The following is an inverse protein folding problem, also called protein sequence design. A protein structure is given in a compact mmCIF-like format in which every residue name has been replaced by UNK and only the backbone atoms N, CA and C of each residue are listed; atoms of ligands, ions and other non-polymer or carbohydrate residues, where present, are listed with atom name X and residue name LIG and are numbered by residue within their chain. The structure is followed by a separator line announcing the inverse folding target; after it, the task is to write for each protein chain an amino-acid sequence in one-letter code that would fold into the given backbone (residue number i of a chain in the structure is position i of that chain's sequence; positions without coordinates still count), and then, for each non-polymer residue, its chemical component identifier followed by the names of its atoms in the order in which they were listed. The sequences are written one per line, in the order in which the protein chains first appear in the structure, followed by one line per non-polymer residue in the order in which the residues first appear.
data_IF_651387300752
#
_entry.id   IF_651387300752
#
_cell.length_a   1.000
_cell.length_b   1.000
_cell.length_c   1.000
_cell.angle_alpha   90.00
_cell.angle_beta   90.00
_cell.angle_gamma   90.00
#
_symmetry.space_group_name_H-M   'P 1'
#
loop_
_entity.id
_entity.type
_entity.pdbx_description
1 polymer ?
#
# COMPACT_ATOMS: atom_id res chain seq x y z
N UNK A 1 -10.77 -11.01 14.78
CA UNK A 1 -10.33 -9.47 14.03
C UNK A 1 -10.79 -8.46 15.50
N UNK A 2 -9.56 -7.87 15.86
CA UNK A 2 -9.33 -6.56 16.64
C UNK A 2 -10.37 -5.15 16.38
N UNK A 3 -11.46 -5.00 16.83
CA UNK A 3 -11.81 -3.52 16.46
C UNK A 3 -11.42 -2.76 15.91
N UNK A 4 -11.81 -1.67 15.58
CA UNK A 4 -11.30 -0.51 15.30
C UNK A 4 -11.15 0.22 16.44
N UNK A 5 -11.98 0.36 17.64
CA UNK A 5 -11.64 0.44 18.98
C UNK A 5 -10.74 -0.05 19.89
N UNK A 6 -10.63 -1.24 19.64
CA UNK A 6 -9.84 -1.83 20.25
C UNK A 6 -8.21 -1.58 19.94
N UNK A 7 -8.24 -1.15 18.39
CA UNK A 7 -6.81 -0.93 18.20
C UNK A 7 -6.31 0.19 18.19
N UNK A 8 -7.19 1.35 18.31
CA UNK A 8 -7.21 2.85 18.72
C UNK A 8 -6.87 3.03 20.36
N UNK A 9 -7.26 2.02 21.38
CA UNK A 9 -7.21 1.78 22.48
C UNK A 9 -6.04 1.13 22.92
N UNK A 10 -5.16 0.44 21.67
CA UNK A 10 -3.82 -0.03 22.01
C UNK A 10 -2.84 1.20 21.72
N UNK A 11 -3.27 2.16 21.00
CA UNK A 11 -2.49 3.17 20.30
C UNK A 11 -2.12 4.10 21.98
N UNK A 12 -3.69 4.21 22.00
CA UNK A 12 -3.55 5.34 23.25
C UNK A 12 -2.77 4.77 24.64
N UNK A 13 -2.97 3.59 24.54
CA UNK A 13 -2.38 2.92 25.81
C UNK A 13 -0.97 2.56 25.86
N UNK A 14 -0.47 2.87 24.79
CA UNK A 14 1.45 2.47 24.42
C UNK A 14 2.04 3.79 23.52
N UNK A 15 1.59 4.71 23.89
CA UNK A 15 2.34 6.38 22.56
C UNK A 15 2.99 6.16 22.31
N UNK A 16 4.52 6.11 23.25
CA UNK A 16 5.98 5.84 22.87
C UNK A 16 5.65 4.72 22.34
N UNK A 17 5.85 3.64 22.01
CA UNK A 17 5.84 2.34 20.96
C UNK A 17 5.29 3.12 20.14
N UNK A 18 3.87 3.44 19.62
CA UNK A 18 3.33 4.18 18.80
C UNK A 18 4.36 5.16 17.66
N UNK A 19 4.95 5.95 18.61
CA UNK A 19 5.65 7.00 18.00
C UNK A 19 6.96 6.54 17.51
N UNK A 20 7.55 5.41 18.37
CA UNK A 20 9.53 4.47 17.83
C UNK A 20 8.74 3.75 16.70
N UNK A 21 7.48 3.37 16.26
CA UNK A 21 6.94 2.40 15.15
C UNK A 21 6.95 3.21 14.32
N UNK A 22 6.26 4.47 14.05
CA UNK A 22 5.63 5.49 13.23
C UNK A 22 6.95 5.86 12.71
N UNK A 23 8.16 6.72 13.64
CA UNK A 23 9.39 6.60 13.62
C UNK A 23 10.23 6.09 12.53
N UNK A 24 10.04 4.40 12.68
CA UNK A 24 11.10 3.18 12.40
C UNK A 24 10.29 3.06 10.76
N UNK A 25 9.05 3.27 10.80
CA UNK A 25 7.96 3.25 9.17
C UNK A 25 8.80 4.09 8.63
N UNK A 26 8.44 5.58 9.03
CA UNK A 26 9.19 6.80 8.12
C UNK A 26 10.49 6.38 7.66
N UNK A 27 11.84 6.31 8.72
CA UNK A 27 12.68 6.02 8.18
C UNK A 27 12.67 5.12 7.11
N UNK A 28 12.19 4.26 7.11
CA UNK A 28 12.15 3.30 6.27
C UNK A 28 11.84 3.28 4.91
N UNK A 29 10.74 4.23 4.89
CA UNK A 29 10.00 5.07 3.60
C UNK A 29 11.45 5.44 2.85
N UNK A 30 11.75 7.05 3.55
CA UNK A 30 12.87 7.92 3.04
C UNK A 30 13.74 7.27 2.56
N UNK A 31 14.51 6.11 3.39
CA UNK A 31 15.19 4.83 2.60
C UNK A 31 15.15 4.47 1.60
N UNK A 32 14.21 3.57 1.83
CA UNK A 32 13.79 2.41 0.66
C UNK A 32 12.94 3.59 -0.21
N UNK A 33 12.08 4.11 -0.46
CA UNK A 33 11.43 4.51 -1.27
C UNK A 33 11.79 5.81 -2.31
N UNK A 34 12.45 6.82 -1.48
CA UNK A 34 12.74 7.93 -1.81
C UNK A 34 13.87 8.16 -2.15
N UNK A 35 14.89 7.67 -1.66
CA UNK A 35 16.52 7.94 -1.31
C UNK A 35 17.03 6.73 -2.33
N UNK A 36 16.39 5.01 -2.23
CA UNK A 36 17.17 4.52 -2.56
C UNK A 36 15.73 4.58 -4.83
N UNK A 37 15.63 5.76 -5.00
CA UNK A 37 15.06 6.03 -5.91
C UNK A 37 14.18 5.44 -6.61
N UNK A 38 13.31 4.54 -6.08
CA UNK A 38 11.64 3.49 -6.54
C UNK A 38 10.51 4.47 -7.31
N UNK A 39 10.73 6.05 -6.48
CA UNK A 39 10.30 7.28 -7.74
C UNK A 39 11.14 7.86 -8.28
N UNK A 40 12.28 6.89 -9.21
CA UNK A 40 13.52 8.23 -9.89
C UNK A 40 14.08 8.84 -8.81
N UNK A 41 15.33 9.26 -9.47
CA UNK A 41 16.17 10.40 -8.53
C UNK A 41 16.08 11.86 -7.67
N UNK A 42 15.96 11.40 -6.71
CA UNK A 42 15.10 12.11 -5.94
C UNK A 42 16.35 13.61 -5.53
N UNK A 43 15.74 14.82 -5.78
CA UNK A 43 16.27 16.37 -5.33
C UNK A 43 16.50 16.88 -3.92
N UNK A 44 15.68 16.56 -3.56
CA UNK A 44 15.19 17.30 -2.23
C UNK A 44 14.03 16.56 -1.82
N UNK A 45 13.41 16.32 -0.86
CA UNK A 45 12.38 15.97 -0.20
C UNK A 45 12.03 17.08 1.21
N UNK A 46 11.11 17.04 1.86
CA UNK A 46 10.54 17.34 3.09
C UNK A 46 9.44 17.08 3.52
N UNK A 47 9.53 16.75 4.80
CA UNK A 47 8.19 16.32 5.67
C UNK A 47 8.11 16.87 6.91
N UNK A 48 6.37 17.00 7.42
CA UNK A 48 5.99 17.23 8.34
C UNK A 48 4.97 16.33 8.98
N UNK A 49 5.41 15.80 10.21
CA UNK A 49 4.69 15.39 11.12
C UNK A 49 3.61 15.76 12.04
N UNK A 50 2.29 15.75 11.37
CA UNK A 50 1.06 15.71 12.85
C UNK A 50 0.36 15.13 13.54
N UNK A 51 -0.46 15.65 14.43
CA UNK A 51 -1.25 14.39 15.10
C UNK A 51 -2.55 14.89 14.53
N UNK A 52 -2.99 13.98 14.01
CA UNK A 52 -4.13 13.72 13.93
C UNK A 52 -5.23 13.37 14.67
N UNK A 53 -6.37 14.37 14.94
CA UNK A 53 -7.15 14.23 16.24
C UNK A 53 -7.86 13.00 16.63
N UNK A 54 -7.03 11.89 15.53
CA UNK A 54 -7.73 9.98 15.96
C UNK A 54 -6.52 9.61 16.31
N UNK A 55 -5.86 10.33 17.34
CA UNK A 55 -4.83 9.68 18.15
C UNK A 55 -3.62 8.96 17.35
N UNK A 56 -3.50 9.30 16.25
CA UNK A 56 -2.45 8.66 15.22
C UNK A 56 -1.90 9.69 14.79
N UNK A 57 -0.19 9.58 14.56
CA UNK A 57 1.31 10.27 13.88
C UNK A 57 0.18 10.03 12.27
N UNK A 58 0.86 11.62 11.64
CA UNK A 58 0.26 11.58 10.30
C UNK A 58 1.35 12.31 9.73
N UNK A 59 2.10 11.96 8.32
CA UNK A 59 3.50 12.64 7.67
C UNK A 59 3.45 12.98 6.51
N UNK A 60 2.91 14.23 6.19
CA UNK A 60 3.06 15.16 5.02
C UNK A 60 4.21 14.88 4.30
N UNK A 61 4.31 14.58 2.84
CA UNK A 61 5.63 14.27 2.57
C UNK A 61 5.92 15.04 0.76
N UNK A 62 6.38 16.01 0.90
CA UNK A 62 6.67 16.74 -0.34
C UNK A 62 7.87 16.28 -0.83
N UNK A 63 8.41 15.37 -2.27
CA UNK A 63 9.48 15.00 -2.77
C UNK A 63 9.65 16.00 -4.58
N UNK A 64 10.52 16.00 -4.29
CA UNK A 64 11.33 16.91 -5.98
C UNK A 64 12.14 15.74 -6.48
N UNK A 65 11.96 15.56 -7.60
CA UNK A 65 12.43 14.81 -8.29
C UNK A 65 13.42 15.36 -9.54
N UNK A 66 14.52 14.87 -9.50
CA UNK A 66 15.56 15.34 -10.27
C UNK A 66 15.31 15.51 -12.07
N UNK A 67 14.79 16.21 -12.31
CA UNK A 67 14.83 16.92 -13.86
C UNK A 67 14.49 18.01 -14.13
N UNK A 68 14.92 18.86 -15.44
CA UNK A 68 15.09 19.94 -15.80
C UNK A 68 14.03 20.72 -16.16
N UNK A 69 12.75 19.94 -16.42
CA UNK A 69 11.49 20.88 -16.73
C UNK A 69 10.99 21.64 -16.00
N UNK A 70 10.49 22.73 -16.11
CA UNK A 70 9.60 24.13 -15.31
C UNK A 70 7.91 23.02 -15.25
N UNK A 71 7.01 23.44 -14.91
CA UNK A 71 5.64 23.48 -14.53
C UNK A 71 5.09 23.84 -15.97
N UNK A 72 5.51 24.54 -16.52
CA UNK A 72 4.94 25.15 -17.84
C UNK A 72 5.63 24.74 -19.12
N UNK A 73 7.07 24.07 -18.85
CA UNK A 73 7.46 23.02 -20.19
C UNK A 73 7.11 21.73 -19.55
N UNK A 74 6.55 20.82 -18.40
CA UNK A 74 5.82 19.65 -18.58
C UNK A 74 4.28 19.45 -18.84
N UNK A 75 3.27 20.71 -18.62
CA UNK A 75 2.28 21.24 -19.58
C UNK A 75 2.08 21.28 -20.85
N UNK A 76 3.48 21.53 -21.73
CA UNK A 76 3.42 21.66 -22.92
C UNK A 76 3.75 20.44 -23.50
N UNK A 77 5.16 19.65 -22.78
CA UNK A 77 5.54 18.42 -23.48
C UNK A 77 4.56 17.57 -23.13
N UNK A 78 3.08 17.71 -22.19
CA UNK A 78 1.80 16.56 -22.08
C UNK A 78 1.64 16.62 -23.14
N UNK A 79 1.32 17.60 -24.00
CA UNK A 79 0.89 17.97 -25.74
C UNK A 79 1.33 16.84 -26.19
N UNK A 80 2.93 16.23 -26.77
CA UNK A 80 3.65 15.36 -27.40
C UNK A 80 3.39 14.30 -26.84
N UNK A 81 2.94 13.18 -27.66
CA UNK A 81 2.26 11.95 -27.74
C UNK A 81 3.69 11.17 -27.08
N UNK A 82 5.07 11.21 -27.50
CA UNK A 82 5.96 10.38 -27.52
C UNK A 82 6.51 10.33 -25.78
N UNK A 83 6.09 11.64 -25.33
CA UNK A 83 6.66 12.35 -23.91
C UNK A 83 5.54 11.72 -23.06
N UNK A 84 3.95 11.72 -23.04
CA UNK A 84 2.84 11.28 -22.62
C UNK A 84 3.05 9.53 -22.28
N UNK A 85 3.32 8.60 -23.40
CA UNK A 85 3.45 7.51 -23.56
C UNK A 85 4.60 6.95 -22.57
N UNK A 86 5.58 7.46 -22.55
CA UNK A 86 7.09 7.38 -21.43
C UNK A 86 6.70 7.76 -20.33
N UNK A 87 6.17 8.90 -19.83
CA UNK A 87 5.41 9.51 -18.80
C UNK A 87 4.21 8.28 -17.85
N UNK A 88 3.21 7.77 -19.11
CA UNK A 88 2.67 6.97 -18.83
C UNK A 88 3.27 5.24 -18.41
N UNK A 89 4.03 5.39 -19.03
CA UNK A 89 4.87 3.73 -18.49
C UNK A 89 5.91 4.13 -17.29
N UNK A 90 6.35 5.34 -17.00
CA UNK A 90 7.22 5.29 -15.67
C UNK A 90 6.03 5.70 -14.43
N UNK A 91 4.64 6.10 -14.76
CA UNK A 91 3.75 5.92 -13.04
C UNK A 91 3.51 4.45 -13.88
N UNK A 92 3.27 4.13 -14.54
CA UNK A 92 2.73 2.20 -14.48
C UNK A 92 3.83 1.09 -13.40
N UNK A 93 5.06 1.49 -14.15
CA UNK A 93 5.99 1.01 -13.38
C UNK A 93 6.21 1.44 -12.13
N UNK A 94 5.87 2.25 -11.66
CA UNK A 94 6.03 2.21 -10.22
C UNK A 94 4.64 2.82 -9.42
N UNK A 95 3.85 2.58 -10.18
CA UNK A 95 2.21 2.31 -9.33
C UNK A 95 1.56 1.42 -9.97
N UNK A 96 1.25 0.62 -9.20
CA UNK A 96 0.42 -0.56 -9.49
C UNK A 96 -0.57 -0.97 -8.66
N UNK A 97 -1.84 -0.62 -9.14
CA UNK A 97 -3.44 -1.01 -8.70
C UNK A 97 -3.93 -1.93 -9.93
N UNK A 98 -3.19 -2.86 -9.45
CA UNK A 98 -4.69 -3.88 -10.19
C UNK A 98 -4.36 -5.69 -9.08
N UNK A 99 -5.82 -5.30 -9.00
CA UNK A 99 -5.98 -6.49 -8.28
C UNK A 99 -6.09 -7.86 -8.60
N UNK A 100 -6.68 -8.15 -9.81
CA UNK A 100 -7.16 -9.14 -10.88
C UNK A 100 -5.95 -9.75 -11.31
N UNK A 101 -4.73 -9.18 -11.46
CA UNK A 101 -3.58 -9.57 -11.66
C UNK A 101 -3.03 -10.38 -10.71
N UNK A 102 -2.91 -9.32 -9.64
CA UNK A 102 -2.25 -10.62 -8.09
C UNK A 102 -3.51 -11.21 -7.79
N UNK A 103 -4.64 -11.84 -8.14
CA UNK A 103 -5.56 -12.73 -8.11
C UNK A 103 -5.20 -13.55 -9.12
N UNK A 104 -4.90 -13.88 -10.32
CA UNK A 104 -4.67 -14.46 -11.64
C UNK A 104 -3.21 -15.24 -11.12
N UNK A 105 -2.26 -14.12 -10.86
CA UNK A 105 -0.90 -14.51 -10.36
C UNK A 105 -0.93 -15.82 -8.81
N UNK A 106 -2.14 -15.42 -8.01
CA UNK A 106 -1.94 -16.10 -6.82
C UNK A 106 -2.78 -17.18 -7.16
N UNK A 107 -3.40 -17.79 -7.89
CA UNK A 107 -4.64 -18.61 -8.63
C UNK A 107 -3.05 -20.01 -9.63
N UNK A 108 -2.32 -19.19 -10.34
CA UNK A 108 -1.64 -20.06 -11.36
C UNK A 108 -0.78 -20.79 -11.31
N UNK A 109 -0.22 -21.25 -9.41
CA UNK A 109 0.45 -22.19 -9.29
C UNK A 109 0.07 -24.19 -9.89
N UNK A 110 0.14 -23.80 -11.07
CA UNK A 110 0.40 -25.44 -11.67
C UNK A 110 1.87 -26.68 -11.09
N UNK A 111 0.71 -27.13 -10.04
CA UNK A 111 1.31 -28.43 -10.13
C UNK A 111 0.30 -29.49 -9.57
N UNK A 112 0.02 -30.35 -10.19
CA UNK A 112 -0.15 -31.37 -10.10
C UNK A 112 -0.54 -32.01 -8.64
N UNK A 113 -1.68 -32.06 -7.78
CA UNK A 113 -2.35 -33.17 -7.26
C UNK A 113 -3.58 -32.69 -6.99
N UNK A 114 -5.30 -33.32 -7.03
CA UNK A 114 -5.59 -33.94 -7.15
C UNK A 114 -6.53 -32.69 -5.29
N UNK A 115 -7.52 -31.84 -5.76
CA UNK A 115 -8.97 -31.70 -5.18
C UNK A 115 -8.55 -31.03 -3.35
N UNK A 116 -8.35 -29.88 -3.57
CA UNK A 116 -9.17 -29.23 -2.82
C UNK A 116 -9.80 -27.94 -3.31
N UNK A 117 -10.92 -28.07 -3.28
CA UNK A 117 -12.15 -27.34 -3.40
C UNK A 117 -11.83 -26.36 -2.33
N UNK A 118 -11.07 -25.26 -2.23
CA UNK A 118 -11.59 -24.05 -1.12
C UNK A 118 -13.14 -23.86 -1.36
N UNK A 119 -14.16 -24.66 -0.92
CA UNK A 119 -15.19 -23.98 -0.55
C UNK A 119 -14.97 -23.06 0.28
N UNK A 120 -15.72 -21.51 0.19
CA UNK A 120 -15.92 -20.29 0.73
C UNK A 120 -17.11 -20.75 1.77
N UNK A 121 -16.62 -21.57 3.17
CA UNK A 121 -17.35 -21.99 4.50
C UNK A 121 -17.26 -20.13 5.02
N UNK A 122 -18.71 -20.05 4.80
CA UNK A 122 -19.54 -19.37 6.09
C UNK A 122 -19.52 -19.54 7.21
N UNK A 123 -19.11 -19.69 8.75
CA UNK A 123 -19.26 -19.80 9.85
C UNK A 123 -18.12 -20.75 10.25
N UNK A 124 -17.47 -20.14 11.05
CA UNK A 124 -16.42 -21.00 12.52
C UNK A 124 -16.26 -19.75 13.40
N UNK A 125 -15.85 -20.27 14.13
CA UNK A 125 -15.09 -19.32 15.56
C UNK A 125 -13.97 -18.04 14.85
N UNK A 126 -14.21 -16.83 15.07
CA UNK A 126 -12.59 -16.12 14.87
C UNK A 126 -11.33 -16.66 15.46
N UNK A 127 -10.62 -17.21 14.95
CA UNK A 127 -9.81 -17.76 15.30
C UNK A 127 -8.57 -16.00 15.48
N UNK A 128 -7.35 -16.09 16.43
CA UNK A 128 -6.88 -14.70 16.40
C UNK A 128 -5.87 -14.46 15.04
N UNK A 129 -6.57 -14.44 13.84
CA UNK A 129 -5.64 -14.36 12.85
C UNK A 129 -4.79 -12.86 12.57
N UNK A 130 -3.85 -12.79 12.59
CA UNK A 130 -3.69 -11.61 12.82
C UNK A 130 -3.96 -10.95 11.24
N UNK A 131 -3.93 -9.59 11.49
CA UNK A 131 -4.58 -9.02 10.18
C UNK A 131 -3.19 -8.64 8.92
N UNK A 132 -3.46 -9.13 8.27
CA UNK A 132 -2.41 -8.76 6.85
C UNK A 132 -1.52 -7.77 6.80
N UNK A 133 -2.01 -6.60 7.38
CA UNK A 133 -1.05 -5.61 7.43
C UNK A 133 0.05 -5.33 8.64
N UNK A 134 -0.07 -6.65 9.71
CA UNK A 134 0.69 -6.92 10.71
C UNK A 134 1.45 -7.95 10.21
N UNK A 135 1.50 -8.63 9.38
CA UNK A 135 2.18 -9.57 9.15
C UNK A 135 3.80 -9.54 8.38
N UNK A 136 4.86 -9.90 8.62
CA UNK A 136 5.97 -9.25 7.90
C UNK A 136 6.11 -10.09 6.20
N UNK A 137 6.68 -8.68 5.37
CA UNK A 137 6.51 -9.47 4.06
C UNK A 137 7.69 -10.52 3.78
N UNK A 138 6.67 -11.27 2.80
CA UNK A 138 7.71 -12.98 2.88
C UNK A 138 8.92 -12.33 2.32
N UNK A 139 9.49 -13.13 2.56
CA UNK A 139 11.22 -12.92 2.54
C UNK A 139 11.63 -12.81 0.78
N UNK A 140 11.75 -11.97 0.49
CA UNK A 140 11.99 -11.94 -0.95
C UNK A 140 13.18 -13.42 -2.01
N UNK A 141 13.64 -13.58 -1.06
CA UNK A 141 15.07 -14.58 -1.68
C UNK A 141 13.98 -16.28 -1.67
N UNK A 142 13.45 -16.74 -1.16
CA UNK A 142 12.60 -17.69 -0.97
C UNK A 142 11.70 -17.72 -2.47
N UNK A 143 12.13 -19.18 -3.20
CA UNK A 143 11.23 -19.53 -4.48
C UNK A 143 9.94 -19.82 -4.15
N UNK A 144 9.07 -19.32 -3.06
CA UNK A 144 7.87 -19.24 -3.03
C UNK A 144 7.11 -17.71 -3.50
N UNK A 145 8.28 -16.96 -2.62
CA UNK A 145 8.17 -15.41 -2.58
C UNK A 145 6.84 -14.74 -3.47
N UNK A 146 6.92 -14.53 -5.08
CA UNK A 146 6.09 -14.38 -5.55
C UNK A 146 4.28 -14.91 -5.24
N UNK A 147 4.33 -16.20 -4.91
CA UNK A 147 3.00 -16.83 -4.51
C UNK A 147 2.33 -16.14 -3.14
N UNK A 148 3.40 -16.10 -2.65
CA UNK A 148 3.26 -15.68 -1.16
C UNK A 148 2.33 -14.25 -0.99
N UNK A 149 3.55 -13.62 -1.66
CA UNK A 149 3.38 -12.18 -2.08
C UNK A 149 1.91 -11.62 -2.75
N UNK A 150 1.98 -12.47 -3.76
CA UNK A 150 0.56 -11.89 -4.51
C UNK A 150 -0.67 -12.43 -3.65
N UNK A 151 -1.29 -13.47 -2.86
CA UNK A 151 -1.91 -14.01 -1.84
C UNK A 151 -1.83 -12.78 -0.83
N UNK A 152 -0.78 -12.32 0.25
CA UNK A 152 -0.95 -11.22 0.79
C UNK A 152 -1.14 -9.93 0.43
N UNK A 153 -0.86 -9.31 -0.24
CA UNK A 153 -1.55 -8.29 -1.22
C UNK A 153 -2.89 -8.38 -1.46
N UNK A 154 -3.65 -9.69 -2.07
CA UNK A 154 -4.96 -9.78 -2.22
C UNK A 154 -6.08 -9.55 -0.73
N UNK A 155 -5.09 -10.42 0.09
CA UNK A 155 -5.80 -10.71 1.49
C UNK A 155 -5.93 -8.94 1.88
N UNK A 156 -4.39 -8.57 2.06
CA UNK A 156 -4.92 -7.32 2.66
C UNK A 156 -5.63 -6.11 1.77
N UNK A 157 -5.55 -6.00 0.59
CA UNK A 157 -6.98 -5.05 -0.42
C UNK A 157 -8.33 -5.70 0.08
N UNK A 158 -8.61 -6.94 0.30
CA UNK A 158 -9.67 -7.60 0.34
C UNK A 158 -10.28 -7.19 2.22
N UNK A 159 -9.47 -7.07 2.72
CA UNK A 159 -9.81 -6.99 4.27
C UNK A 159 -9.47 -5.78 4.50
N UNK A 160 -8.71 -4.77 3.97
CA UNK A 160 -8.33 -3.88 4.31
C UNK A 160 -8.95 -1.81 3.92
N UNK A 161 -8.74 -2.80 2.48
CA UNK A 161 -9.25 -1.52 1.37
C UNK A 161 -10.67 -1.57 0.96
N UNK A 162 -11.18 -2.61 0.67
CA UNK A 162 -12.51 -3.15 0.33
C UNK A 162 -13.36 -3.02 1.28
N UNK A 163 -14.37 -1.96 0.96
CA UNK A 163 -15.56 -2.10 2.21
C UNK A 163 -17.00 -2.15 1.30
N UNK A 164 -18.08 -2.27 1.93
CA UNK A 164 -19.44 -2.06 1.29
C UNK A 164 -19.71 -0.75 1.63
N UNK A 165 -20.49 -0.27 0.77
CA UNK A 165 -20.51 1.35 1.11
C UNK A 165 -21.74 1.17 2.54
N UNK A 166 -21.40 2.53 3.12
CA UNK A 166 -22.57 2.77 3.79
C UNK A 166 -22.72 4.27 3.74
N UNK A 167 -23.88 4.26 4.27
CA UNK A 167 -25.05 5.85 4.00
C UNK A 167 -23.76 7.09 4.40
N UNK A 168 -23.22 7.06 4.85
CA UNK A 168 -21.70 8.44 5.39
C UNK A 168 -20.25 7.79 4.25
N UNK A 169 -20.71 6.82 2.87
CA UNK A 169 -19.50 6.81 2.38
C UNK A 169 -19.80 7.79 1.38
N UNK A 170 -19.42 8.75 1.47
CA UNK A 170 -19.29 10.17 0.35
C UNK A 170 -17.98 10.02 -0.82
N UNK A 171 -18.18 9.29 -1.84
CA UNK A 171 -16.41 9.26 -2.50
C UNK A 171 -16.85 10.50 -3.24
N UNK A 172 -18.11 10.80 -3.43
CA UNK A 172 -17.92 12.43 -4.03
C UNK A 172 -19.14 13.17 -3.79
N UNK A 173 -18.65 14.33 -2.63
CA UNK A 173 -20.63 15.11 -2.78
C UNK A 173 -20.04 16.03 -3.54
N UNK A 174 -21.56 15.50 -4.20
CA UNK A 174 -21.66 16.40 -5.39
C UNK A 174 -22.40 17.90 -4.00
N UNK A 175 -21.66 19.01 -4.14
CA UNK A 175 -22.38 20.10 -3.40
C UNK A 175 -23.62 20.39 -4.32
#
# INVERSE_FOLDING_TARGET
LRTSYERAQIIATHPVATAKFFNCLIKSILKCLVLGGVLGPTKAYFGTVESQGRGSLHLHLLIWLKHEYTPAQLKENIQNQDFRDNLLKYLEDVVKEDLDLFREEANDGTSTTSDISVSIQETGPITDEVVPACLSTPNPDSGDFHRIFCKDVVRLVETSNIHKHSTTCYKYSKG
#
